data_IF_087724266076
#
_entry.id   IF_087724266076
#
_cell.length_a   1.000
_cell.length_b   1.000
_cell.length_c   1.000
_cell.angle_alpha   90.00
_cell.angle_beta   90.00
_cell.angle_gamma   90.00
#
_symmetry.space_group_name_H-M   'P 1'
#
loop_
_entity.id
_entity.type
_entity.pdbx_description
1 polymer ?
#
# COMPACT_ATOMS: atom_id res chain seq x y z
N UNK A 1 2.82 14.74 -7.47
CA UNK A 1 3.34 13.80 -8.07
C UNK A 1 2.66 12.60 -8.00
N UNK A 2 2.51 11.20 -8.62
CA UNK A 2 1.99 10.02 -8.03
C UNK A 2 2.72 9.08 -8.21
N UNK A 3 2.91 7.82 -7.37
CA UNK A 3 4.00 7.09 -7.85
C UNK A 3 3.68 5.90 -8.53
N UNK A 4 4.16 4.68 -8.69
CA UNK A 4 4.13 3.34 -8.68
C UNK A 4 4.10 2.41 -6.93
N UNK A 5 3.12 1.68 -7.58
CA UNK A 5 3.33 0.54 -6.26
C UNK A 5 4.17 0.00 -5.82
N UNK A 6 4.98 -0.68 -6.70
CA UNK A 6 6.65 -0.65 -6.41
C UNK A 6 7.46 0.22 -5.73
N UNK A 7 7.53 1.85 -6.15
CA UNK A 7 8.32 2.56 -5.65
C UNK A 7 7.74 3.47 -4.30
N UNK A 8 6.40 3.09 -4.23
CA UNK A 8 6.11 3.36 -2.71
C UNK A 8 6.31 2.22 -1.82
N UNK A 9 6.56 1.04 -2.08
CA UNK A 9 6.93 -0.20 -1.41
C UNK A 9 8.45 -0.11 -0.98
N UNK A 10 9.09 0.49 -2.27
CA UNK A 10 10.85 1.12 -1.94
C UNK A 10 10.68 1.80 -0.90
N UNK A 11 10.31 2.68 -0.56
CA UNK A 11 10.34 3.95 0.38
C UNK A 11 9.67 3.52 1.91
N UNK A 12 8.77 2.84 1.74
CA UNK A 12 8.49 2.05 3.05
C UNK A 12 9.08 1.47 3.54
N UNK A 13 10.01 0.23 2.58
CA UNK A 13 11.19 -0.49 3.14
C UNK A 13 12.02 0.31 3.95
N UNK A 14 12.65 1.41 3.16
CA UNK A 14 13.59 2.21 3.85
C UNK A 14 13.44 3.24 4.68
N UNK A 15 12.11 3.17 5.36
CA UNK A 15 11.82 3.63 6.25
C UNK A 15 11.51 2.39 7.37
N UNK A 16 11.43 1.27 6.97
CA UNK A 16 11.25 0.16 8.48
C UNK A 16 9.84 0.03 8.61
N UNK A 17 9.06 -0.10 7.58
CA UNK A 17 7.70 -0.52 7.61
C UNK A 17 7.83 -1.60 6.02
N UNK A 18 7.26 -2.35 7.32
CA UNK A 18 7.33 -4.07 6.61
C UNK A 18 6.34 -4.14 5.15
N UNK A 19 6.93 -4.58 4.04
CA UNK A 19 6.34 -4.68 2.69
C UNK A 19 6.59 -5.81 2.35
N UNK A 20 6.20 -6.77 1.56
CA UNK A 20 6.43 -8.21 1.09
C UNK A 20 7.35 -7.84 -0.08
N UNK A 21 8.57 -9.05 0.11
CA UNK A 21 9.52 -9.03 -1.11
C UNK A 21 8.56 -8.71 -2.30
N UNK A 22 9.36 -7.90 -3.42
CA UNK A 22 9.33 -8.18 -4.73
C UNK A 22 10.01 -7.12 -5.56
N UNK A 23 9.66 -7.81 -6.82
CA UNK A 23 10.54 -7.15 -7.81
C UNK A 23 10.06 -6.65 -9.34
N UNK A 24 10.51 -5.38 -9.38
CA UNK A 24 9.54 -4.66 -11.52
C UNK A 24 10.28 -5.56 -12.21
N UNK A 25 9.55 -6.38 -13.53
CA UNK A 25 9.94 -6.94 -14.71
C UNK A 25 9.11 -5.84 -15.50
N UNK A 26 10.26 -5.59 -16.61
CA UNK A 26 9.36 -5.11 -17.86
C UNK A 26 9.38 -6.00 -19.33
N UNK A 27 9.68 -7.66 -18.78
CA UNK A 27 9.38 -8.74 -19.94
C UNK A 27 8.83 -9.83 -19.13
N UNK A 28 8.28 -10.81 -19.71
CA UNK A 28 7.41 -12.04 -18.82
C UNK A 28 8.74 -12.95 -18.67
N UNK A 29 9.97 -12.78 -19.05
CA UNK A 29 11.25 -13.59 -18.81
C UNK A 29 11.91 -12.95 -17.65
N UNK A 30 11.62 -11.71 -17.62
CA UNK A 30 12.43 -11.16 -16.24
C UNK A 30 11.65 -11.18 -15.10
N UNK A 31 10.37 -11.54 -15.44
CA UNK A 31 9.10 -11.75 -14.27
C UNK A 31 9.41 -13.09 -14.11
N UNK A 32 9.77 -14.06 -14.44
CA UNK A 32 10.30 -15.13 -13.94
C UNK A 32 11.21 -15.33 -13.41
N UNK A 33 12.82 -14.81 -13.70
CA UNK A 33 13.63 -14.44 -12.84
C UNK A 33 13.30 -13.57 -11.15
N UNK A 34 12.72 -12.73 -11.75
CA UNK A 34 12.29 -11.97 -10.45
C UNK A 34 11.29 -13.55 -9.24
N UNK A 35 10.68 -13.67 -9.38
CA UNK A 35 10.04 -14.89 -9.02
C UNK A 35 10.80 -15.85 -8.48
N UNK A 36 11.82 -16.21 -9.23
CA UNK A 36 12.57 -17.39 -8.62
C UNK A 36 14.07 -16.40 -8.12
N UNK A 37 14.41 -15.55 -7.67
CA UNK A 37 15.08 -14.94 -6.63
C UNK A 37 14.50 -14.51 -5.78
N UNK A 38 12.58 -14.55 -5.53
CA UNK A 38 12.09 -14.62 -4.69
C UNK A 38 12.15 -15.70 -3.52
N UNK A 39 12.28 -17.03 -4.46
CA UNK A 39 12.67 -18.02 -3.31
C UNK A 39 10.83 -18.88 -4.17
N UNK A 40 10.72 -19.82 -3.46
CA UNK A 40 9.54 -20.72 -3.84
C UNK A 40 8.27 -19.86 -3.50
N UNK A 41 7.22 -19.95 -4.88
CA UNK A 41 5.86 -18.99 -4.55
C UNK A 41 5.22 -19.69 -3.46
N UNK A 42 4.30 -19.41 -2.92
CA UNK A 42 3.51 -18.44 -4.18
C UNK A 42 3.82 -17.21 -4.66
N UNK A 43 3.23 -16.54 -5.44
CA UNK A 43 3.75 -15.32 -5.73
C UNK A 43 2.64 -14.40 -6.53
N UNK A 44 2.19 -12.96 -6.09
CA UNK A 44 1.37 -12.00 -6.86
C UNK A 44 2.64 -11.48 -8.09
N UNK A 45 1.40 -11.29 -9.54
CA UNK A 45 1.70 -10.75 -9.96
C UNK A 45 1.14 -9.20 -10.83
N UNK A 46 1.55 -7.89 -10.68
CA UNK A 46 0.42 -7.08 -10.29
C UNK A 46 0.76 -5.70 -11.18
N UNK A 47 0.20 -5.17 -12.08
CA UNK A 47 0.24 -4.65 -13.17
C UNK A 47 0.70 -2.97 -12.26
N UNK A 48 1.35 -1.98 -13.07
CA UNK A 48 2.14 -1.06 -12.73
C UNK A 48 1.14 0.02 -13.29
N UNK A 49 0.04 0.51 -13.16
CA UNK A 49 -0.52 2.23 -13.20
C UNK A 49 -0.70 2.74 -12.31
N UNK A 50 -0.79 4.88 -12.30
CA UNK A 50 -1.26 5.12 -11.78
C UNK A 50 -2.50 5.26 -11.17
N UNK A 51 -2.73 4.16 -11.02
CA UNK A 51 -4.66 3.88 -10.24
C UNK A 51 -4.94 3.03 -9.35
N UNK A 52 -5.77 3.19 -8.64
CA UNK A 52 -6.25 1.61 -7.57
C UNK A 52 -7.21 0.98 -8.81
N UNK A 53 -7.76 0.38 -7.59
CA UNK A 53 -8.81 -0.80 -8.26
C UNK A 53 -8.40 -1.89 -9.29
N UNK A 54 -7.13 -2.17 -9.65
CA UNK A 54 -6.30 -2.76 -10.36
C UNK A 54 -6.74 -4.51 -10.62
N UNK A 55 -7.03 -4.96 -9.00
CA UNK A 55 -8.19 -6.41 -8.86
C UNK A 55 -9.15 -6.75 -9.62
N UNK A 56 -9.89 -5.74 -9.61
CA UNK A 56 -11.43 -5.73 -10.45
C UNK A 56 -11.31 -5.96 -12.00
N UNK A 57 -9.64 -5.17 -12.35
CA UNK A 57 -9.85 -4.61 -13.83
C UNK A 57 -8.69 -5.98 -13.79
N UNK A 58 -8.27 -6.85 -13.40
CA UNK A 58 -7.90 -8.38 -13.43
C UNK A 58 -6.05 -7.72 -13.36
N UNK A 59 -5.49 -6.95 -13.48
CA UNK A 59 -4.42 -6.33 -13.42
C UNK A 59 -2.97 -7.29 -11.92
N UNK A 60 -4.03 -8.34 -10.73
CA UNK A 60 -3.32 -8.41 -9.99
C UNK A 60 -3.80 -10.11 -10.15
N UNK A 61 -2.72 -11.04 -10.19
CA UNK A 61 -3.06 -12.08 -10.32
C UNK A 61 -1.96 -13.09 -9.67
N UNK A 62 -2.77 -14.02 -8.67
CA UNK A 62 -1.93 -15.20 -7.99
C UNK A 62 -1.62 -16.38 -9.16
N UNK A 63 -0.26 -16.51 -8.79
CA UNK A 63 0.55 -17.65 -9.31
C UNK A 63 1.47 -18.34 -8.55
N UNK A 64 1.14 -19.71 -8.70
CA UNK A 64 1.71 -20.74 -8.25
C UNK A 64 2.63 -21.19 -8.64
N UNK A 65 2.93 -21.35 -9.83
CA UNK A 65 4.31 -21.85 -10.42
C UNK A 65 4.84 -20.51 -11.21
N UNK A 66 6.39 -20.87 -11.91
CA UNK A 66 6.67 -19.50 -12.72
C UNK A 66 6.15 -19.62 -14.28
N UNK A 67 5.45 -20.66 -14.70
CA UNK A 67 4.95 -20.88 -15.90
C UNK A 67 3.08 -19.84 -15.50
N UNK A 68 2.99 -19.53 -13.98
CA UNK A 68 1.62 -18.66 -14.00
C UNK A 68 2.27 -17.28 -14.11
N UNK A 69 3.76 -16.93 -13.75
CA UNK A 69 4.06 -16.15 -13.12
C UNK A 69 4.47 -15.56 -15.03
N UNK A 70 4.81 -16.12 -15.71
CA UNK A 70 4.79 -16.13 -17.24
C UNK A 70 3.77 -15.53 -18.05
N UNK A 71 2.92 -16.17 -17.61
CA UNK A 71 1.69 -15.73 -18.56
C UNK A 71 0.85 -14.89 -17.86
N UNK A 72 0.99 -14.93 -16.90
CA UNK A 72 0.52 -13.36 -15.77
C UNK A 72 0.95 -11.79 -16.54
N UNK A 73 2.40 -12.14 -17.00
CA UNK A 73 3.09 -10.66 -16.94
C UNK A 73 3.19 -10.93 -18.45
N UNK A 74 2.68 -11.87 -19.35
CA UNK A 74 2.96 -11.80 -21.11
C UNK A 74 1.09 -11.27 -21.33
N UNK A 75 0.10 -10.98 -20.26
CA UNK A 75 -0.87 -10.68 -20.75
C UNK A 75 -1.40 -9.19 -20.13
N UNK A 76 -0.05 -8.85 -19.27
CA UNK A 76 -0.18 -7.78 -18.87
C UNK A 76 0.30 -6.76 -19.74
N UNK A 77 1.86 -7.34 -19.86
CA UNK A 77 2.97 -6.00 -20.30
C UNK A 77 2.61 -6.10 -21.86
N UNK A 78 2.64 -4.78 -22.03
CA UNK A 78 2.16 -3.96 -23.01
C UNK A 78 0.96 -3.52 -23.69
N UNK A 79 0.02 -4.29 -23.60
CA UNK A 79 -1.46 -3.95 -23.00
C UNK A 79 -2.07 -2.30 -21.93
N UNK A 80 -2.76 -2.01 -22.29
CA UNK A 80 -3.70 -0.90 -21.34
C UNK A 80 -4.68 -1.51 -20.62
N UNK A 81 -4.77 -0.30 -19.73
CA UNK A 81 -6.31 -0.76 -18.48
C UNK A 81 -6.44 0.51 -17.82
N UNK A 82 -8.08 0.39 -17.96
CA UNK A 82 -8.74 1.07 -17.30
C UNK A 82 -9.41 0.41 -16.07
N UNK A 83 -9.31 1.28 -14.63
CA UNK A 83 -9.83 0.94 -13.35
C UNK A 83 -11.25 1.97 -13.39
N UNK A 84 -11.99 1.44 -12.43
CA UNK A 84 -12.83 2.40 -11.73
C UNK A 84 -12.70 3.88 -11.74
N UNK A 85 -11.41 3.86 -11.26
CA UNK A 85 -11.05 5.49 -10.63
C UNK A 85 -10.11 5.84 -11.45
N UNK A 86 -9.86 5.61 -13.06
CA UNK A 86 -9.54 6.12 -14.31
C UNK A 86 -10.42 7.08 -15.12
N UNK A 87 -11.68 6.65 -14.52
CA UNK A 87 -12.99 7.19 -15.62
C UNK A 87 -12.98 7.24 -17.22
N UNK A 88 -12.17 5.63 -17.42
CA UNK A 88 -12.26 4.99 -18.88
C UNK A 88 -11.18 5.44 -19.30
N UNK A 89 -10.04 6.33 -19.04
CA UNK A 89 -8.70 6.50 -19.41
C UNK A 89 -8.52 5.23 -19.49
N UNK A 90 -7.77 4.57 -20.62
CA UNK A 90 -6.76 3.39 -20.64
C UNK A 90 -4.86 3.91 -20.08
N UNK A 91 -4.68 3.42 -19.21
CA UNK A 91 -3.41 3.43 -18.98
C UNK A 91 -2.44 2.11 -19.57
N UNK A 92 -1.10 2.70 -19.68
CA UNK A 92 0.30 1.79 -20.43
C UNK A 92 0.43 1.35 -19.07
N UNK A 93 0.40 -0.95 -19.30
CA UNK A 93 1.19 -1.44 -18.57
C UNK A 93 2.37 -1.90 -18.74
N UNK A 94 3.46 -0.97 -18.62
CA UNK A 94 4.76 -1.32 -19.04
C UNK A 94 5.59 -1.98 -18.03
N UNK A 95 5.09 -2.25 -16.94
CA UNK A 95 5.88 -3.04 -15.75
C UNK A 95 5.15 -3.62 -15.41
N UNK A 96 5.47 -4.89 -14.48
CA UNK A 96 4.41 -5.58 -13.50
C UNK A 96 5.73 -5.94 -12.64
N UNK A 97 4.86 -5.68 -10.86
CA UNK A 97 5.45 -6.34 -10.08
C UNK A 97 5.15 -7.32 -9.80
N UNK A 98 6.25 -8.57 -9.24
CA UNK A 98 6.54 -9.42 -8.93
C UNK A 98 6.45 -10.15 -7.45
N UNK A 99 6.05 -9.95 -6.43
CA UNK A 99 6.17 -10.30 -4.96
C UNK A 99 5.34 -11.41 -4.56
N UNK A 100 6.05 -11.64 -2.82
CA UNK A 100 5.55 -12.97 -2.29
C UNK A 100 4.00 -12.80 -2.34
N UNK A 101 3.82 -13.76 -2.39
CA UNK A 101 2.03 -13.88 -1.80
C UNK A 101 2.06 -14.52 -0.40
N UNK A 102 1.36 -14.19 0.54
CA UNK A 102 0.95 -14.89 1.44
C UNK A 102 -0.22 -14.84 2.50
N UNK A 103 -0.84 -16.02 2.90
CA UNK A 103 -2.06 -15.65 3.25
C UNK A 103 -2.46 -14.72 4.08
N UNK A 104 -4.02 -14.12 3.47
CA UNK A 104 -4.19 -12.81 4.28
C UNK A 104 -4.88 -13.57 5.66
N UNK A 105 -4.96 -13.24 6.92
CA UNK A 105 -5.91 -13.55 8.16
C UNK A 105 -6.73 -12.56 8.55
N UNK A 106 -6.14 -10.97 7.91
CA UNK A 106 -6.94 -9.61 8.06
C UNK A 106 -6.24 -8.78 7.31
N UNK A 107 -7.51 -7.82 6.70
CA UNK A 107 -6.78 -6.45 5.76
C UNK A 107 -7.68 -5.46 6.77
N UNK A 108 -6.66 -4.33 6.73
CA UNK A 108 -6.88 -3.11 7.75
C UNK A 108 -6.57 -2.02 6.68
N UNK A 109 -7.40 -0.81 6.98
CA UNK A 109 -6.95 0.73 6.30
C UNK A 109 -5.85 1.35 6.78
N UNK A 110 -5.28 1.99 6.32
CA UNK A 110 -4.41 3.39 7.45
C UNK A 110 -3.87 4.92 6.13
N UNK A 111 -4.20 5.74 5.93
CA UNK A 111 -3.87 6.17 5.72
C UNK A 111 -3.46 7.69 6.24
N UNK A 112 -2.22 8.86 5.86
CA UNK A 112 -2.06 9.88 6.44
C UNK A 112 -1.92 10.86 5.50
N UNK A 113 -2.65 11.90 5.84
CA UNK A 113 -2.73 12.90 4.62
C UNK A 113 -2.26 14.69 5.09
N UNK A 114 -2.94 15.81 4.43
CA UNK A 114 -3.36 16.67 4.99
C UNK A 114 -4.39 17.02 4.97
N UNK A 115 -5.40 17.17 6.26
CA UNK A 115 -6.14 17.77 6.39
C UNK A 115 -6.44 19.02 6.33
N UNK A 116 -7.36 19.30 5.37
CA UNK A 116 -7.77 21.05 5.39
C UNK A 116 -8.64 21.85 6.15
N UNK A 117 -9.60 20.84 7.06
CA UNK A 117 -10.94 20.83 7.99
C UNK A 117 -10.06 21.09 9.05
N UNK A 118 -9.16 20.42 9.57
CA UNK A 118 -8.54 20.47 11.07
C UNK A 118 -7.23 21.11 10.73
N UNK A 119 -6.64 21.48 9.58
CA UNK A 119 -5.14 22.12 9.18
C UNK A 119 -4.04 21.45 9.93
N UNK A 120 -3.77 19.99 9.47
CA UNK A 120 -2.91 19.00 10.60
C UNK A 120 -2.86 17.98 9.33
N UNK A 121 -1.84 17.24 9.89
CA UNK A 121 -1.58 15.85 9.25
C UNK A 121 -2.52 15.02 9.93
N UNK A 122 -3.39 14.31 9.06
CA UNK A 122 -4.22 13.64 10.17
C UNK A 122 -3.91 11.96 9.87
N UNK A 123 -4.29 11.23 10.43
CA UNK A 123 -3.94 10.00 10.68
C UNK A 123 -5.81 9.01 10.38
N UNK A 124 -5.85 8.17 8.95
CA UNK A 124 -7.20 7.65 9.15
C UNK A 124 -7.21 6.25 9.04
N UNK A 125 -7.74 5.18 9.80
CA UNK A 125 -8.05 3.88 10.04
C UNK A 125 -9.02 3.23 10.21
N UNK A 126 -9.02 2.19 10.05
CA UNK A 126 -10.05 1.52 10.09
C UNK A 126 -10.20 -0.62 9.77
N UNK A 127 -10.84 -1.00 10.45
CA UNK A 127 -10.51 -2.40 10.42
C UNK A 127 -10.84 -2.78 9.09
N UNK A 128 -12.06 -2.45 8.71
CA UNK A 128 -12.51 -2.84 7.22
C UNK A 128 -11.02 -2.05 6.33
N UNK A 129 -10.25 -3.05 5.72
CA UNK A 129 -9.43 -3.09 4.82
C UNK A 129 -9.61 -3.83 3.50
N UNK A 130 -9.48 -3.60 2.34
CA UNK A 130 -9.42 -4.12 0.65
C UNK A 130 -10.55 -3.52 0.05
N UNK A 131 -11.35 -2.98 1.24
CA UNK A 131 -12.69 -1.76 0.50
C UNK A 131 -12.22 -0.23 0.23
N UNK A 132 -13.16 0.24 -0.40
CA UNK A 132 -12.97 1.61 -0.62
C UNK A 132 -13.12 2.36 0.83
N UNK A 133 -12.64 3.42 1.40
CA UNK A 133 -12.71 3.99 2.69
C UNK A 133 -14.05 4.78 2.60
N UNK A 134 -14.37 5.78 1.76
CA UNK A 134 -15.27 6.36 1.35
C UNK A 134 -17.18 5.31 1.40
N UNK A 135 -16.71 3.95 0.86
CA UNK A 135 -17.84 3.53 1.47
C UNK A 135 -18.04 3.17 3.00
N UNK A 136 -16.62 2.88 3.61
CA UNK A 136 -16.93 2.90 4.78
C UNK A 136 -17.31 3.88 5.62
N UNK A 137 -16.59 5.04 5.20
CA UNK A 137 -17.67 6.19 5.75
C UNK A 137 -18.88 6.60 5.69
N UNK A 138 -19.52 6.27 4.55
CA UNK A 138 -20.80 6.27 4.21
C UNK A 138 -21.76 5.20 5.20
N UNK A 139 -21.28 4.12 5.36
CA UNK A 139 -22.08 3.25 5.21
C UNK A 139 -22.05 2.55 7.31
N UNK A 140 -20.48 2.57 7.22
CA UNK A 140 -20.08 2.06 8.87
C UNK A 140 -19.00 3.06 9.31
N UNK A 141 -19.51 4.48 9.42
CA UNK A 141 -18.54 5.26 9.76
C UNK A 141 -17.42 5.21 11.36
N UNK A 142 -18.65 4.51 12.21
CA UNK A 142 -17.94 3.80 13.68
C UNK A 142 -16.57 3.20 13.56
N UNK A 143 -16.53 2.70 12.53
CA UNK A 143 -15.32 1.80 11.92
C UNK A 143 -13.98 2.65 11.48
N UNK A 144 -14.10 3.84 11.16
CA UNK A 144 -13.09 4.98 11.42
C UNK A 144 -12.83 5.48 12.53
N UNK A 145 -11.27 5.46 12.35
CA UNK A 145 -10.55 6.13 13.88
C UNK A 145 -9.57 7.21 13.03
N UNK A 146 -9.95 8.52 13.75
CA UNK A 146 -8.77 9.54 12.89
C UNK A 146 -8.16 9.99 13.80
N UNK A 147 -6.72 10.44 13.88
CA UNK A 147 -6.47 11.34 14.69
C UNK A 147 -5.67 12.37 13.91
N UNK A 148 -5.66 13.20 14.65
CA UNK A 148 -5.01 14.84 14.22
C UNK A 148 -4.22 14.97 14.58
N UNK A 149 -2.75 15.19 14.31
CA UNK A 149 -1.36 15.04 14.74
C UNK A 149 -1.19 16.44 15.10
N UNK A 150 -0.79 16.18 16.65
CA UNK A 150 -0.47 17.49 17.30
C UNK A 150 0.77 18.12 16.56
N UNK A 151 1.42 19.78 16.06
CA UNK A 151 2.51 19.48 15.07
C UNK A 151 3.87 19.94 16.44
N UNK A 152 3.97 20.04 17.53
CA UNK A 152 4.92 20.21 18.08
C UNK A 152 5.28 18.62 19.02
N UNK A 153 4.12 18.14 19.08
CA UNK A 153 4.13 16.40 19.67
C UNK A 153 4.58 15.37 18.66
N UNK A 154 4.30 15.57 17.38
CA UNK A 154 4.25 14.22 16.86
C UNK A 154 3.79 12.97 16.74
N UNK A 155 3.95 12.26 15.81
CA UNK A 155 3.19 11.07 16.35
C UNK A 155 3.99 9.76 17.31
N UNK A 156 3.32 9.34 18.51
CA UNK A 156 3.84 9.26 19.47
C UNK A 156 3.27 7.83 19.93
N UNK A 157 4.19 6.69 20.42
CA UNK A 157 3.80 5.05 20.21
C UNK A 157 2.82 4.84 20.62
N UNK A 158 2.09 5.72 21.71
CA UNK A 158 0.58 5.40 22.23
C UNK A 158 -0.33 5.85 21.54
N UNK A 159 -0.13 6.54 20.69
CA UNK A 159 -1.65 6.71 19.74
C UNK A 159 -1.42 5.77 18.96
N UNK A 160 -0.54 4.38 18.55
CA UNK A 160 -0.43 3.68 17.32
C UNK A 160 -0.51 2.58 17.87
N UNK A 161 -0.69 2.48 19.84
CA UNK A 161 -1.06 1.23 20.50
C UNK A 161 -2.92 1.44 20.64
N UNK A 162 -3.40 2.61 21.11
CA UNK A 162 -5.03 3.21 21.25
C UNK A 162 -5.21 3.03 19.72
N UNK A 163 -4.88 2.71 18.78
CA UNK A 163 -5.65 2.43 17.30
C UNK A 163 -5.62 1.05 17.20
N UNK A 164 -4.62 0.89 17.68
CA UNK A 164 -4.32 -0.93 17.15
C UNK A 164 -5.76 -1.64 17.91
N UNK A 165 -5.69 -1.23 19.50
CA UNK A 165 -6.54 -2.35 20.64
C UNK A 165 -8.21 -1.31 19.57
N UNK A 166 -8.77 -0.44 18.93
CA UNK A 166 -9.66 0.14 18.56
C UNK A 166 -9.97 -0.82 17.04
N UNK A 167 -8.89 -1.10 16.53
CA UNK A 167 -8.68 -2.11 15.59
C UNK A 167 -9.23 -3.47 15.62
N UNK A 168 -8.92 -3.87 16.57
CA UNK A 168 -9.35 -4.99 17.29
C UNK A 168 -7.97 -6.03 16.91
N UNK A 169 -6.58 -5.14 17.15
CA UNK A 169 -5.04 -6.14 17.36
C UNK A 169 -4.88 -6.57 18.31
N UNK A 170 -3.81 -7.17 18.17
CA UNK A 170 -2.81 -7.90 19.63
C UNK A 170 -1.91 -7.11 20.12
N UNK A 171 -2.13 -7.31 21.56
CA UNK A 171 -0.66 -6.66 22.06
C UNK A 171 0.68 -6.66 21.17
N UNK A 172 1.41 -7.63 20.61
CA UNK A 172 2.31 -7.80 19.77
C UNK A 172 1.85 -6.66 18.21
N UNK A 173 0.70 -7.04 17.86
CA UNK A 173 0.40 -5.97 16.85
C UNK A 173 -0.01 -5.12 16.84
N UNK A 174 -0.56 -4.32 17.91
CA UNK A 174 -1.05 -2.89 18.18
C UNK A 174 0.88 -2.35 18.60
N UNK A 175 1.77 -3.12 18.91
CA UNK A 175 3.40 -2.73 18.97
C UNK A 175 3.55 -2.31 17.61
N UNK A 176 3.40 -3.29 16.54
CA UNK A 176 4.42 -2.93 15.17
C UNK A 176 3.32 -2.15 14.29
N UNK A 177 1.94 -1.67 14.88
CA UNK A 177 1.13 -0.82 14.00
C UNK A 177 1.51 0.35 14.31
N UNK A 178 2.18 0.58 15.46
CA UNK A 178 2.35 1.72 16.43
C UNK A 178 4.19 2.39 15.83
N UNK A 179 4.54 1.32 15.74
CA UNK A 179 5.91 1.57 14.79
C UNK A 179 5.73 2.01 13.48
N UNK A 180 4.32 1.07 12.65
CA UNK A 180 4.54 1.65 10.88
C UNK A 180 3.92 3.15 11.19
N UNK A 181 2.42 3.39 12.20
CA UNK A 181 2.71 5.06 12.33
C UNK A 181 2.91 5.98 12.71
N UNK A 182 4.49 5.38 13.18
CA UNK A 182 5.26 6.57 13.49
C UNK A 182 6.36 6.83 12.51
N UNK A 183 6.48 5.60 11.80
CA UNK A 183 7.70 5.73 10.75
C UNK A 183 7.02 6.28 9.30
N UNK A 184 5.63 6.45 9.12
CA UNK A 184 4.96 6.71 8.12
C UNK A 184 4.86 8.25 8.64
N UNK A 185 4.74 8.36 9.62
CA UNK A 185 4.97 10.56 9.68
C UNK A 185 6.22 10.90 9.47
N UNK A 186 7.34 9.94 10.14
CA UNK A 186 8.56 10.62 9.60
C UNK A 186 8.72 10.39 8.11
N UNK A 187 8.33 9.75 6.95
CA UNK A 187 8.70 9.00 5.33
C UNK A 187 7.36 10.63 5.00
N UNK A 188 6.42 10.89 5.41
CA UNK A 188 5.42 11.36 5.18
C UNK A 188 6.18 12.53 5.34
N UNK A 189 6.41 13.16 6.27
CA UNK A 189 7.11 14.65 6.58
C UNK A 189 8.68 14.92 5.39
N UNK A 190 9.37 13.80 5.61
CA UNK A 190 11.02 13.87 5.07
C UNK A 190 11.12 13.83 3.94
N UNK A 191 9.64 13.35 2.77
CA UNK A 191 9.35 12.98 1.43
C UNK A 191 8.30 14.29 1.06
N UNK A 192 7.81 15.04 1.77
CA UNK A 192 6.68 16.16 1.99
C UNK A 192 5.94 15.36 0.71
N UNK A 193 5.10 14.51 1.53
CA UNK A 193 4.27 13.68 0.79
C UNK A 193 3.09 14.57 1.61
N UNK A 194 2.04 14.62 0.48
CA UNK A 194 0.66 15.37 0.71
C UNK A 194 -1.01 13.89 0.70
N UNK A 195 -0.61 12.72 0.23
CA UNK A 195 -1.11 11.32 0.90
C UNK A 195 -0.30 10.34 0.83
N UNK A 196 -0.35 9.46 1.99
CA UNK A 196 -0.43 7.78 1.88
C UNK A 196 -1.55 7.24 2.30
N UNK A 197 -1.69 6.00 1.47
CA UNK A 197 -2.49 4.91 1.86
C UNK A 197 -1.93 4.15 1.49
N UNK A 198 -1.98 3.11 2.46
CA UNK A 198 -2.03 1.60 3.00
C UNK A 198 -2.85 0.84 2.76
N UNK A 199 -3.75 0.69 1.61
CA UNK A 199 -5.10 -0.88 1.41
C UNK A 199 -4.46 -1.97 0.25
N UNK A 200 -4.60 -3.04 1.41
CA UNK A 200 -4.39 -2.89 2.46
C UNK A 200 -3.43 -2.98 3.12
N UNK A 201 -3.29 -2.77 4.25
CA UNK A 201 -2.43 -3.07 5.49
C UNK A 201 -3.01 -4.39 6.52
N UNK A 202 -2.45 -5.85 5.71
CA UNK A 202 -2.72 -6.56 6.14
C UNK A 202 -2.02 -7.23 7.29
N UNK A 203 -2.64 -8.52 7.95
CA UNK A 203 -2.07 -9.43 9.04
C UNK A 203 -1.83 -10.59 8.17
N UNK A 204 -0.75 -11.59 7.71
CA UNK A 204 -0.42 -12.99 7.34
C UNK A 204 -0.29 -13.49 8.75
N UNK A 205 -0.19 -15.19 8.24
CA UNK A 205 -0.49 -16.03 8.81
C UNK A 205 0.72 -16.10 9.92
N UNK A 206 1.86 -15.62 9.61
CA UNK A 206 2.62 -15.30 10.90
C UNK A 206 2.29 -14.45 11.79
N UNK A 207 1.18 -13.65 11.67
CA UNK A 207 0.43 -13.06 12.39
C UNK A 207 1.23 -11.34 12.34
N UNK A 208 2.08 -11.31 11.33
CA UNK A 208 2.78 -9.62 11.65
C UNK A 208 1.98 -8.89 10.52
N UNK A 209 1.92 -7.48 10.41
CA UNK A 209 1.35 -6.81 9.83
C UNK A 209 2.56 -6.24 8.56
N UNK A 210 1.69 -6.27 7.54
CA UNK A 210 2.50 -5.87 6.50
C UNK A 210 1.64 -5.18 5.34
N UNK A 211 2.18 -3.94 4.82
CA UNK A 211 1.97 -2.97 3.58
C UNK A 211 1.63 -3.72 2.15
N UNK A 212 0.92 -4.61 1.92
CA UNK A 212 0.64 -5.05 0.94
C UNK A 212 0.44 -4.00 -0.63
N UNK A 213 -0.28 -3.14 -0.38
CA UNK A 213 -0.21 -1.88 -1.38
C UNK A 213 -0.11 -1.02 -0.55
N UNK A 214 0.09 0.21 -1.88
CA UNK A 214 0.26 1.51 -1.34
C UNK A 214 0.04 2.81 -2.56
N UNK A 215 -0.44 3.40 -2.12
CA UNK A 215 -0.89 4.71 -3.07
C UNK A 215 -0.25 5.81 -2.38
N UNK A 216 0.57 6.32 -3.00
CA UNK A 216 1.16 7.92 -2.53
C UNK A 216 1.62 9.42 -3.44
N UNK A 217 0.94 10.22 -2.85
CA UNK A 217 0.86 11.36 -4.32
C UNK A 217 1.71 12.21 -2.95
N UNK A 218 2.42 13.03 -3.22
CA UNK A 218 3.67 14.18 -2.96
C UNK A 218 3.21 15.01 -3.66
N UNK A 219 3.67 16.41 -2.96
CA UNK A 219 3.29 17.48 -2.65
C UNK A 219 4.21 18.13 -3.88
N UNK A 220 4.02 18.63 -5.49
CA UNK A 220 4.50 19.10 -5.90
C UNK A 220 5.41 20.73 -5.72
N UNK A 221 4.61 21.16 -5.29
CA UNK A 221 4.86 22.47 -4.15
C UNK A 221 6.77 22.44 -3.84
N UNK A 222 6.60 20.87 -3.37
CA UNK A 222 7.99 20.53 -2.85
C UNK A 222 9.04 19.98 -3.91
N UNK A 223 8.53 19.57 -5.11
CA UNK A 223 9.75 19.25 -6.04
C UNK A 223 11.18 19.97 -6.39
N UNK A 224 11.25 21.23 -5.87
CA UNK A 224 12.71 21.68 -5.76
C UNK A 224 13.43 20.99 -4.88
N UNK A 225 12.87 20.30 -3.75
CA UNK A 225 14.16 19.84 -2.78
C UNK A 225 13.65 18.47 -2.72
N UNK A 226 12.82 18.01 -3.48
CA UNK A 226 12.74 16.37 -3.75
C UNK A 226 13.23 16.05 -4.85
N UNK A 227 14.75 15.60 -5.00
CA UNK A 227 14.74 15.01 -6.44
C UNK A 227 14.67 13.65 -6.45
#
# INVERSE_FOLDING_TARGET
MNFHEYQSKQLLAEYGIPVPAGKVAATPDEAVAAAQSLGQGPWMVKAQIHAGGRGKAGGVKFCKTTDDVKAAAAKMLGTKMATYQTAGVELPVNLVLVTTAGEIVKELYLSVLVDRGTKTITYIASSEGGVEIEQVAAETPELIHSLNVDFVEGVQGYHGRDFGFKLGLTAKQAGQFASIMVNLYRLFNEKDLALVEINPLAILDDGNLYALDGKFDSDDNAAFRQK
#
